data_IF_782726005462
#
_entry.id   IF_782726005462
#
_cell.length_a   1.000
_cell.length_b   1.000
_cell.length_c   1.000
_cell.angle_alpha   90.00
_cell.angle_beta   90.00
_cell.angle_gamma   90.00
#
_symmetry.space_group_name_H-M   'P 1'
#
loop_
_entity.id
_entity.type
_entity.pdbx_description
1 polymer ?
#
# COMPACT_ATOMS: atom_id res chain seq x y z
N UNK A 1 -13.48 10.34 6.45
CA UNK A 1 -12.80 9.21 5.32
C UNK A 1 -12.71 7.95 6.55
N UNK A 2 -12.62 6.33 6.17
CA UNK A 2 -12.22 5.17 7.15
C UNK A 2 -10.99 5.39 7.64
N UNK A 3 -10.47 4.99 8.54
CA UNK A 3 -8.94 5.28 9.12
C UNK A 3 -8.58 3.60 9.62
N UNK A 4 -8.02 2.75 9.16
CA UNK A 4 -7.42 1.73 9.51
C UNK A 4 -5.82 1.61 10.40
N UNK A 5 -5.75 0.92 11.47
CA UNK A 5 -4.78 0.17 11.33
C UNK A 5 -4.81 -1.14 11.66
N UNK A 6 -3.70 -1.38 10.80
CA UNK A 6 -2.97 -2.85 11.03
C UNK A 6 -2.41 -3.18 12.28
N UNK A 7 -2.98 -3.95 13.33
CA UNK A 7 -2.01 -4.48 14.45
C UNK A 7 -2.45 -5.58 14.74
N UNK A 8 -1.07 -6.04 15.05
CA UNK A 8 -1.24 -8.35 15.95
C UNK A 8 -1.77 -8.00 16.71
N UNK A 9 -3.20 -8.55 17.13
CA UNK A 9 -3.78 -8.90 18.75
C UNK A 9 -3.27 -8.53 19.75
N UNK A 10 -2.02 -9.06 19.65
CA UNK A 10 -1.11 -9.40 20.90
C UNK A 10 0.25 -8.64 21.36
N UNK A 11 -0.06 -7.03 20.06
CA UNK A 11 1.16 -6.31 20.08
C UNK A 11 0.16 -4.99 20.66
N UNK A 12 -0.34 -5.49 22.37
CA UNK A 12 -1.12 -4.54 22.68
C UNK A 12 -0.20 -3.18 23.17
N UNK A 13 1.00 -3.01 23.24
CA UNK A 13 1.57 -2.30 23.08
C UNK A 13 1.61 -1.21 22.21
N UNK A 14 1.68 -1.46 21.20
CA UNK A 14 1.63 -0.80 19.68
C UNK A 14 0.19 -0.05 19.94
N UNK A 15 -0.66 -0.75 19.42
CA UNK A 15 -2.11 -0.63 19.84
C UNK A 15 -2.41 0.84 20.76
N UNK A 16 -2.06 0.81 21.85
CA UNK A 16 -2.45 1.39 23.05
C UNK A 16 -1.60 3.25 22.23
N UNK A 17 -0.16 3.07 22.08
CA UNK A 17 0.58 3.85 21.31
C UNK A 17 0.06 4.51 20.46
N UNK A 18 -0.92 3.92 19.53
CA UNK A 18 -1.34 4.44 17.98
C UNK A 18 -2.64 5.25 18.71
N UNK A 19 -3.57 4.42 19.26
CA UNK A 19 -4.55 5.01 19.45
C UNK A 19 -4.70 6.12 20.46
N UNK A 20 -3.46 6.66 21.73
CA UNK A 20 -3.17 7.88 21.91
C UNK A 20 -2.53 8.41 21.19
N UNK A 21 -1.78 8.55 19.72
CA UNK A 21 -1.84 9.26 18.95
C UNK A 21 -3.48 9.63 18.40
N UNK A 22 -4.60 8.61 17.74
CA UNK A 22 -5.22 9.20 17.35
C UNK A 22 -6.48 10.01 18.31
N UNK A 23 -6.82 9.76 19.45
CA UNK A 23 -7.21 10.64 20.53
C UNK A 23 -6.89 11.63 20.51
N UNK A 24 -5.24 12.33 20.43
CA UNK A 24 -4.14 13.41 20.46
C UNK A 24 -5.05 14.26 19.08
N UNK A 25 -5.05 13.59 18.13
CA UNK A 25 -5.78 13.77 17.21
C UNK A 25 -7.19 14.16 16.57
N UNK A 26 -7.89 13.31 17.39
CA UNK A 26 -9.24 12.78 17.10
C UNK A 26 -9.64 12.72 15.68
N UNK A 27 -8.74 11.56 15.73
CA UNK A 27 -8.61 11.11 14.46
C UNK A 27 -9.70 9.03 14.77
N UNK A 28 -10.90 8.67 13.96
CA UNK A 28 -11.25 7.72 14.91
C UNK A 28 -10.62 6.47 14.24
N UNK A 29 -9.71 6.12 14.41
CA UNK A 29 -9.03 4.97 14.13
C UNK A 29 -9.60 3.75 14.60
N UNK A 30 -9.38 2.79 14.04
CA UNK A 30 -10.67 1.70 13.81
C UNK A 30 -9.29 0.49 13.57
N UNK A 31 -9.24 -0.26 14.79
CA UNK A 31 -7.67 -1.48 14.62
C UNK A 31 -8.57 -2.47 13.77
N UNK A 32 -7.43 -2.96 12.74
CA UNK A 32 -7.44 -3.77 11.45
C UNK A 32 -6.81 -5.12 12.69
N UNK A 33 -7.44 -6.32 12.89
CA UNK A 33 -6.66 -7.15 13.69
C UNK A 33 -6.07 -8.31 12.25
N UNK A 34 -4.56 -7.89 12.73
CA UNK A 34 -3.64 -8.21 11.22
C UNK A 34 -3.53 -10.12 11.33
N UNK A 35 -3.22 -10.29 9.91
CA UNK A 35 -2.98 -11.61 10.13
C UNK A 35 -1.81 -12.62 10.70
N UNK A 36 -1.72 -13.37 11.59
CA UNK A 36 -0.50 -13.71 11.82
C UNK A 36 -0.26 -14.73 11.00
N UNK A 37 0.89 -14.84 10.11
CA UNK A 37 1.41 -15.38 8.87
C UNK A 37 1.88 -16.95 9.48
N UNK A 38 2.55 -16.82 10.95
CA UNK A 38 3.08 -17.94 11.60
C UNK A 38 2.09 -18.78 12.14
N UNK A 39 0.73 -17.89 12.09
CA UNK A 39 -0.30 -18.91 12.67
C UNK A 39 -0.90 -19.70 11.63
N UNK A 40 -0.77 -19.75 10.57
CA UNK A 40 -1.17 -20.75 9.42
C UNK A 40 0.07 -21.43 8.85
N UNK A 41 -0.93 -22.75 8.49
CA UNK A 41 -0.30 -24.29 8.45
C UNK A 41 0.25 -23.67 7.10
N UNK A 42 1.00 -24.67 6.21
CA UNK A 42 1.90 -24.70 5.32
C UNK A 42 1.03 -25.24 3.96
N UNK A 43 0.00 -26.62 4.51
CA UNK A 43 -0.82 -26.65 3.50
C UNK A 43 -2.10 -25.16 3.37
N UNK A 44 -2.65 -24.47 4.58
CA UNK A 44 -3.31 -23.52 3.90
C UNK A 44 -2.07 -22.17 3.14
N UNK A 45 -1.33 -22.31 3.37
CA UNK A 45 -0.33 -21.36 2.63
C UNK A 45 -0.06 -21.65 1.29
N UNK A 46 0.00 -23.13 1.02
CA UNK A 46 -0.29 -23.46 -0.45
C UNK A 46 -1.28 -23.41 -1.12
N UNK A 47 -2.30 -23.04 -0.61
CA UNK A 47 -3.64 -22.64 -1.20
C UNK A 47 -3.99 -21.62 -1.37
N UNK A 48 -3.20 -20.44 -0.58
CA UNK A 48 -3.53 -18.82 -0.81
C UNK A 48 -2.62 -18.06 -1.52
N UNK A 49 -0.90 -18.82 -1.57
CA UNK A 49 0.45 -18.25 -1.63
C UNK A 49 0.76 -19.11 -3.04
N UNK A 50 0.50 -18.23 -4.36
CA UNK A 50 1.21 -18.72 -5.73
C UNK A 50 2.96 -19.41 -5.54
N UNK A 51 2.82 -20.55 -5.73
CA UNK A 51 4.42 -20.84 -5.94
C UNK A 51 5.26 -20.99 -3.99
N UNK A 52 4.61 -21.32 -3.45
CA UNK A 52 4.82 -21.89 -1.92
C UNK A 52 5.43 -23.13 -1.93
N UNK A 53 6.76 -23.35 -1.02
CA UNK A 53 7.96 -22.43 -0.76
C UNK A 53 8.82 -21.79 -1.97
N UNK A 54 8.82 -21.85 -3.03
CA UNK A 54 9.38 -21.57 -3.93
C UNK A 54 9.76 -19.88 -4.15
N UNK A 55 7.93 -19.44 -3.99
CA UNK A 55 8.63 -17.78 -3.76
C UNK A 55 9.19 -17.34 -2.79
N UNK A 56 9.53 -17.97 -1.98
CA UNK A 56 10.89 -17.53 -0.72
C UNK A 56 9.92 -16.46 0.16
N UNK A 57 9.13 -16.78 0.06
CA UNK A 57 8.05 -15.71 0.98
C UNK A 57 7.78 -15.73 2.63
N UNK A 58 8.48 -15.16 3.32
CA UNK A 58 8.07 -15.30 5.20
C UNK A 58 7.25 -15.83 5.38
N UNK A 59 6.28 -16.00 6.43
CA UNK A 59 5.37 -16.41 6.92
C UNK A 59 4.69 -15.30 7.40
N UNK A 60 5.33 -14.21 8.14
CA UNK A 60 5.10 -12.89 8.82
C UNK A 60 5.00 -11.96 7.25
N UNK A 61 5.40 -11.77 6.39
CA UNK A 61 5.25 -11.47 5.08
C UNK A 61 3.89 -11.60 4.39
N UNK A 62 3.61 -13.22 4.25
CA UNK A 62 2.27 -13.64 4.05
C UNK A 62 1.20 -12.68 4.77
N UNK A 63 1.39 -12.81 6.21
CA UNK A 63 0.41 -12.52 7.02
C UNK A 63 0.24 -10.76 7.13
N UNK A 64 1.26 -10.23 6.64
CA UNK A 64 1.18 -9.03 5.89
C UNK A 64 0.51 -8.51 4.87
N UNK A 65 0.60 -9.29 3.76
CA UNK A 65 0.34 -9.35 2.79
C UNK A 65 -1.43 -9.53 2.77
N UNK A 66 -1.76 -11.15 3.81
CA UNK A 66 -3.36 -11.04 3.73
C UNK A 66 -4.27 -9.51 4.44
N UNK A 67 -3.56 -9.16 5.22
CA UNK A 67 -4.30 -8.31 6.44
C UNK A 67 -4.34 -7.25 5.84
N UNK A 68 -3.60 -6.48 4.31
CA UNK A 68 -3.96 -5.66 3.09
C UNK A 68 -5.26 -5.98 2.73
N UNK A 69 -4.35 -7.18 2.03
CA UNK A 69 -5.71 -7.83 0.93
C UNK A 69 -7.15 -7.65 1.53
N UNK A 70 -7.62 -8.23 2.92
CA UNK A 70 -8.42 -7.91 3.54
C UNK A 70 -9.22 -6.86 3.82
N UNK A 71 -8.01 -5.60 4.10
CA UNK A 71 -8.90 -4.51 4.24
C UNK A 71 -9.62 -4.21 2.91
N UNK A 72 -8.68 -4.05 1.47
CA UNK A 72 -9.02 -4.03 0.33
C UNK A 72 -10.64 -4.91 0.10
N UNK A 73 -10.86 -5.80 0.54
CA UNK A 73 -11.77 -6.28 0.65
C UNK A 73 -13.16 -5.65 0.83
N UNK A 74 -12.83 -5.48 2.19
CA UNK A 74 -13.31 -4.81 3.09
C UNK A 74 -13.95 -3.62 2.68
N UNK A 75 -13.08 -3.06 2.31
CA UNK A 75 -13.63 -1.55 1.15
C UNK A 75 -14.39 -1.78 -0.17
N UNK A 76 -14.45 -2.95 -0.45
CA UNK A 76 -15.23 -3.31 -1.68
C UNK A 76 -16.64 -4.07 -1.04
N UNK A 77 -16.45 -4.55 -0.24
CA UNK A 77 -18.04 -5.24 0.66
C UNK A 77 -18.71 -4.07 1.11
N UNK A 78 -18.19 -3.07 1.80
CA UNK A 78 -19.28 -2.00 2.63
C UNK A 78 -18.78 -0.54 2.30
N UNK A 79 -18.63 -0.71 1.03
CA UNK A 79 -18.51 0.63 -0.04
C UNK A 79 -17.77 1.85 0.46
N UNK A 80 -16.40 1.45 0.82
CA UNK A 80 -15.89 2.10 1.43
C UNK A 80 -14.94 3.11 0.54
N UNK A 81 -15.35 4.14 -0.07
CA UNK A 81 -15.11 5.16 -1.46
C UNK A 81 -13.28 5.54 -1.09
N UNK A 82 -12.65 5.83 0.38
CA UNK A 82 -11.69 5.88 1.18
C UNK A 82 -11.33 6.18 2.01
N UNK A 83 -9.59 5.19 1.81
CA UNK A 83 -9.30 4.92 3.37
C UNK A 83 -7.97 5.17 3.49
N UNK A 84 -7.53 5.50 4.62
CA UNK A 84 -6.37 5.70 5.41
C UNK A 84 -5.68 4.14 6.02
N UNK A 85 -5.21 3.70 5.46
CA UNK A 85 -4.47 2.46 6.00
C UNK A 85 -3.06 2.82 6.96
N UNK A 86 -3.10 2.46 8.45
CA UNK A 86 -1.62 2.82 9.35
C UNK A 86 -1.24 1.02 9.41
N UNK A 87 0.01 1.54 9.93
CA UNK A 87 0.56 -0.09 10.55
C UNK A 87 0.33 0.70 11.58
N UNK A 88 0.91 -0.23 13.02
CA UNK A 88 1.13 0.24 14.20
C UNK A 88 2.12 0.98 14.65
N UNK A 89 3.29 1.03 13.98
CA UNK A 89 4.41 1.95 14.30
C UNK A 89 4.00 3.00 13.45
N UNK A 90 3.24 3.55 13.19
CA UNK A 90 3.29 4.67 12.32
C UNK A 90 3.30 6.09 13.07
N UNK A 91 3.76 7.33 12.97
CA UNK A 91 3.66 8.44 13.71
C UNK A 91 3.08 9.74 13.34
N UNK A 92 1.86 9.70 13.97
CA UNK A 92 0.84 10.87 13.44
C UNK A 92 1.47 11.97 13.99
N UNK A 93 1.23 13.12 12.69
CA UNK A 93 1.79 14.73 12.53
C UNK A 93 0.45 15.49 12.69
N UNK A 94 0.39 16.87 13.57
CA UNK A 94 -0.85 17.44 13.63
C UNK A 94 -1.49 17.66 12.94
N UNK A 95 -0.78 18.06 11.64
CA UNK A 95 -1.51 18.49 9.96
C UNK A 95 -2.11 17.58 10.09
N UNK A 96 -2.41 16.29 10.12
CA UNK A 96 -2.80 14.63 9.37
C UNK A 96 -4.48 14.80 9.17
N UNK A 97 -5.34 15.50 9.88
CA UNK A 97 -6.34 15.43 9.85
C UNK A 97 -6.62 16.50 8.96
N UNK A 98 -5.59 17.69 7.98
CA UNK A 98 -6.88 18.83 7.58
C UNK A 98 -5.66 17.86 6.26
N UNK A 99 -4.91 17.47 6.32
CA UNK A 99 -4.35 16.25 5.07
C UNK A 99 -5.67 15.58 4.73
N UNK A 100 -6.06 14.70 5.37
CA UNK A 100 -7.06 14.03 5.09
C UNK A 100 -8.36 14.51 4.66
N UNK A 101 -8.52 15.93 5.07
CA UNK A 101 -10.00 16.39 4.59
C UNK A 101 -9.50 17.13 3.22
N UNK A 102 -8.35 17.35 2.81
CA UNK A 102 -8.09 18.13 1.32
C UNK A 102 -8.18 16.69 0.39
N UNK A 103 -7.88 15.63 0.94
CA UNK A 103 -8.06 14.50 0.04
C UNK A 103 -9.03 14.17 -0.11
N UNK A 104 -10.12 13.89 0.66
CA UNK A 104 -11.23 13.67 0.52
C UNK A 104 -12.29 14.59 -0.65
N UNK A 105 -11.35 16.06 -0.26
CA UNK A 105 -12.34 16.79 -1.39
C UNK A 105 -11.42 16.52 -2.92
N UNK A 106 -10.33 16.08 -2.86
CA UNK A 106 -9.45 15.77 -4.19
C UNK A 106 -9.85 14.73 -5.19
N UNK A 107 -10.30 13.51 -4.09
CA UNK A 107 -10.39 11.99 -4.98
C UNK A 107 -11.89 12.08 -5.02
N UNK A 108 -11.74 11.95 -6.23
CA UNK A 108 -13.16 11.26 -7.25
C UNK A 108 -13.35 9.96 -6.99
N UNK A 109 -12.66 8.97 -6.78
CA UNK A 109 -13.04 7.72 -6.93
C UNK A 109 -12.89 7.37 -8.57
N UNK A 110 -12.60 7.92 -9.47
CA UNK A 110 -12.83 7.76 -10.97
C UNK A 110 -11.35 6.59 -11.55
N UNK A 111 -10.67 6.62 -10.45
CA UNK A 111 -9.06 5.77 -11.13
C UNK A 111 -8.66 5.17 -10.00
N UNK A 112 -8.04 4.20 -10.52
CA UNK A 112 -7.14 3.64 -8.72
C UNK A 112 -5.79 4.31 -8.27
N UNK A 113 -6.30 4.81 -7.25
CA UNK A 113 -5.22 5.56 -6.49
C UNK A 113 -5.12 5.22 -5.55
N UNK A 114 -3.13 5.37 -5.17
CA UNK A 114 -3.00 5.31 -3.52
C UNK A 114 -2.32 7.03 -3.29
N UNK A 115 -2.24 7.44 -2.39
CA UNK A 115 -1.89 8.84 -1.75
C UNK A 115 -0.77 8.59 -0.74
N UNK A 116 0.40 8.31 -1.05
CA UNK A 116 1.72 7.93 0.30
C UNK A 116 1.64 9.28 1.23
N UNK A 117 1.46 9.42 2.06
CA UNK A 117 1.35 10.08 3.51
C UNK A 117 2.60 10.52 4.34
N UNK A 118 3.67 9.44 3.78
CA UNK A 118 4.64 9.05 4.85
C UNK A 118 5.67 8.78 4.22
N UNK A 119 5.81 8.97 2.57
CA UNK A 119 6.99 9.16 1.54
C UNK A 119 7.50 10.68 1.67
N UNK A 120 8.81 10.26 1.49
CA UNK A 120 10.01 11.45 1.31
C UNK A 120 10.29 11.26 0.07
N UNK A 121 10.32 10.54 -0.69
CA UNK A 121 10.74 10.43 -2.11
C UNK A 121 9.73 10.77 -3.40
N UNK A 122 9.77 11.47 -3.98
CA UNK A 122 9.00 12.53 -4.87
C UNK A 122 9.42 13.22 -5.87
N UNK A 123 8.67 13.89 -6.52
CA UNK A 123 9.41 14.34 -8.19
C UNK A 123 9.69 15.99 -7.44
N UNK A 124 10.42 16.66 -8.26
CA UNK A 124 10.58 18.01 -8.16
C UNK A 124 9.67 18.56 -8.96
N UNK A 125 8.36 18.61 -9.46
CA UNK A 125 7.65 18.87 -10.62
C UNK A 125 6.79 20.04 -9.93
N UNK A 126 5.85 20.62 -10.60
CA UNK A 126 4.77 21.25 -10.18
C UNK A 126 3.78 20.42 -9.37
N UNK A 127 2.85 20.53 -8.37
CA UNK A 127 2.37 19.42 -7.59
C UNK A 127 1.11 20.43 -7.46
N UNK A 128 -0.20 19.96 -7.34
CA UNK A 128 -1.28 20.54 -6.70
C UNK A 128 -1.17 21.09 -5.68
N UNK A 129 -1.04 22.39 -5.22
CA UNK A 129 -1.52 22.80 -3.46
C UNK A 129 -2.29 22.54 -2.93
N UNK A 130 -2.61 21.95 -1.57
CA UNK A 130 -3.37 21.89 -0.77
C UNK A 130 -3.08 22.87 0.50
N UNK A 131 -4.75 22.72 1.22
CA UNK A 131 -3.85 23.57 2.48
C UNK A 131 -2.83 23.52 3.70
N UNK A 132 -2.45 24.21 4.23
CA UNK A 132 -1.45 24.21 5.38
C UNK A 132 0.10 24.02 5.06
N UNK A 133 0.16 24.78 3.48
CA UNK A 133 1.59 24.58 2.93
C UNK A 133 1.82 23.53 2.25
N UNK A 134 0.91 22.12 1.98
CA UNK A 134 1.22 20.55 1.28
C UNK A 134 0.86 21.35 -0.25
N UNK A 135 1.68 19.90 -0.24
CA UNK A 135 0.94 19.54 -2.00
C UNK A 135 0.75 17.99 -2.36
N UNK A 136 -0.11 18.13 -3.30
CA UNK A 136 0.10 16.61 -3.88
C UNK A 136 1.00 16.28 -5.11
N UNK A 137 1.93 15.51 -5.50
CA UNK A 137 3.55 15.70 -6.04
C UNK A 137 3.14 13.87 -7.12
N UNK A 138 3.70 14.03 -7.76
CA UNK A 138 3.95 12.60 -8.28
C UNK A 138 4.80 11.94 -7.71
N UNK A 139 4.66 10.47 -7.44
CA UNK A 139 5.78 9.85 -6.64
C UNK A 139 6.45 8.83 -7.87
N UNK A 140 8.02 8.87 -7.61
CA UNK A 140 8.67 8.58 -8.17
C UNK A 140 8.92 7.03 -8.04
N UNK A 141 9.19 6.43 -6.22
CA UNK A 141 9.53 5.18 -6.21
C UNK A 141 9.60 5.31 -4.53
N UNK A 142 9.39 4.19 -3.76
CA UNK A 142 9.80 4.42 -2.49
C UNK A 142 8.79 3.14 -1.97
N UNK A 143 10.08 2.19 -1.17
CA UNK A 143 9.16 0.82 -0.63
C UNK A 143 8.67 1.47 0.72
N UNK A 144 7.82 1.03 1.33
CA UNK A 144 6.98 0.96 2.26
C UNK A 144 5.37 1.22 2.76
N UNK A 145 4.88 0.39 3.29
CA UNK A 145 3.32 0.69 3.21
C UNK A 145 3.05 1.06 4.77
N UNK A 146 3.58 1.75 5.94
CA UNK A 146 3.33 2.44 7.28
C UNK A 146 2.11 3.19 6.96
N UNK A 147 2.15 4.22 6.00
CA UNK A 147 0.62 4.44 5.69
C UNK A 147 0.20 5.20 4.51
N UNK A 148 -0.78 4.98 4.21
CA UNK A 148 -1.12 5.46 2.54
C UNK A 148 -2.80 5.28 2.49
N UNK A 149 -3.45 6.48 1.78
CA UNK A 149 -4.53 6.28 1.81
C UNK A 149 -4.69 6.21 0.29
N UNK A 150 -5.58 4.86 0.26
CA UNK A 150 -6.29 3.82 -0.82
C UNK A 150 -7.61 4.51 -1.30
N UNK A 151 -8.13 4.39 -2.14
CA UNK A 151 -9.76 4.85 -3.20
C UNK A 151 -10.10 3.47 -3.52
N UNK A 152 -11.25 3.39 -3.30
CA UNK A 152 -11.99 1.86 -3.53
C UNK A 152 -11.58 1.28 -4.86
N UNK A 153 -11.35 2.03 -5.75
CA UNK A 153 -10.97 1.79 -7.18
C UNK A 153 -9.71 0.77 -7.02
N UNK A 154 -8.88 1.49 -6.41
CA UNK A 154 -7.67 1.00 -6.16
C UNK A 154 -7.86 -0.20 -5.44
N UNK A 155 -8.55 -0.44 -4.36
CA UNK A 155 -8.85 -1.37 -3.68
C UNK A 155 -9.28 -2.67 -4.01
N UNK A 156 -10.22 -2.36 -5.05
CA UNK A 156 -11.15 -3.06 -5.97
C UNK A 156 -9.61 -4.07 -7.13
N UNK A 157 -8.97 -3.33 -7.87
CA UNK A 157 -7.98 -3.31 -8.41
C UNK A 157 -6.97 -4.29 -7.54
N UNK A 158 -6.76 -3.81 -6.76
CA UNK A 158 -5.72 -4.69 -6.12
C UNK A 158 -5.71 -5.94 -5.27
N UNK A 159 -7.50 -6.00 -4.91
CA UNK A 159 -8.08 -7.19 -4.42
C UNK A 159 -8.08 -8.17 -5.57
N UNK A 160 -8.49 -8.14 -6.40
CA UNK A 160 -8.78 -8.64 -7.93
C UNK A 160 -7.61 -9.56 -8.03
N UNK A 161 -6.28 -8.39 -8.58
CA UNK A 161 -4.98 -8.32 -8.78
C UNK A 161 -4.07 -8.90 -8.45
N UNK A 162 -4.17 -9.35 -6.88
CA UNK A 162 -2.94 -9.85 -5.76
C UNK A 162 -2.96 -10.86 -5.38
N UNK A 163 -4.65 -11.50 -5.42
CA UNK A 163 -4.89 -13.26 -5.04
C UNK A 163 -4.59 -14.08 -6.16
N UNK A 164 -4.18 -15.26 -5.78
CA UNK A 164 -3.53 -15.55 -4.67
C UNK A 164 -2.58 -14.57 -4.54
N UNK A 165 -1.77 -14.44 -3.59
CA UNK A 165 -0.22 -14.02 -3.23
C UNK A 165 0.53 -14.25 -3.99
N UNK A 166 1.29 -13.42 -4.80
CA UNK A 166 2.38 -13.41 -5.30
C UNK A 166 3.46 -12.55 -4.97
N UNK A 167 2.94 -11.07 -4.94
CA UNK A 167 3.80 -9.89 -3.84
C UNK A 167 3.38 -9.59 -2.85
N UNK A 168 4.88 -9.51 -2.43
CA UNK A 168 4.24 -8.24 -0.73
C UNK A 168 3.33 -7.63 -0.95
N UNK A 169 3.00 -6.63 0.13
CA UNK A 169 1.95 -5.62 -0.05
C UNK A 169 2.56 -4.30 -0.54
N UNK A 170 3.72 -3.93 -0.19
CA UNK A 170 4.49 -2.98 -0.70
C UNK A 170 5.04 -3.13 -2.01
N UNK A 171 5.08 -4.18 -2.61
CA UNK A 171 5.56 -3.59 -3.65
C UNK A 171 4.95 -2.93 -4.99
N UNK A 172 4.29 -1.75 -5.01
CA UNK A 172 4.25 -0.48 -5.50
C UNK A 172 4.33 -0.07 -6.41
N UNK A 173 5.96 -0.60 -6.90
CA UNK A 173 6.86 -0.32 -8.40
C UNK A 173 5.82 -1.47 -9.16
N UNK A 174 6.03 -2.72 -8.84
CA UNK A 174 5.29 -3.70 -9.81
C UNK A 174 3.69 -3.55 -9.87
N UNK A 175 3.37 -3.21 -8.61
CA UNK A 175 1.61 -2.51 -8.90
C UNK A 175 1.31 -1.45 -9.83
N UNK A 176 2.19 -0.99 -10.03
CA UNK A 176 2.65 0.24 -10.93
C UNK A 176 2.93 -0.04 -12.17
N UNK A 177 3.87 -0.99 -12.43
CA UNK A 177 4.11 -1.39 -13.84
C UNK A 177 2.94 -2.42 -14.12
N UNK A 178 2.12 -2.62 -13.78
CA UNK A 178 1.20 -3.95 -14.02
C UNK A 178 0.02 -2.76 -14.31
N UNK A 179 0.01 -1.81 -14.24
CA UNK A 179 -1.29 -0.67 -14.25
C UNK A 179 -2.40 -0.85 -13.25
N UNK A 180 -2.09 -1.94 -11.67
CA UNK A 180 -2.98 -1.78 -11.20
C UNK A 180 -3.64 -0.65 -10.32
N UNK A 181 -2.59 0.48 -10.34
CA UNK A 181 -2.86 1.26 -9.02
C UNK A 181 -1.99 2.54 -9.97
N UNK A 182 -2.40 3.97 -9.64
CA UNK A 182 -1.93 5.21 -10.00
C UNK A 182 -1.28 5.82 -9.02
N UNK A 183 0.22 6.79 -7.98
CA UNK A 183 0.54 7.20 -7.50
C UNK A 183 0.31 8.80 -7.09
N UNK A 184 0.31 9.25 -5.74
CA UNK A 184 0.92 10.41 -5.52
C UNK A 184 1.38 10.25 -4.21
N UNK A 185 2.09 11.62 -3.65
CA UNK A 185 2.51 11.51 -2.43
C UNK A 185 1.97 13.17 -2.11
N UNK A 186 1.97 12.84 -0.32
CA UNK A 186 1.61 14.39 -0.16
C UNK A 186 3.06 14.89 0.28
N UNK A 187 3.32 15.92 0.35
CA UNK A 187 4.73 16.96 0.46
C UNK A 187 4.52 18.48 1.33
N UNK A 188 5.01 18.73 2.53
CA UNK A 188 5.95 16.95 2.98
C UNK A 188 4.90 16.22 3.76
N UNK A 189 5.43 15.20 3.83
CA UNK A 189 5.01 13.44 4.83
C UNK A 189 4.34 14.39 5.96
N UNK A 190 3.16 14.17 6.36
CA UNK A 190 2.42 13.64 7.54
C UNK A 190 2.14 12.81 8.63
N UNK A 191 2.94 11.53 7.93
CA UNK A 191 2.94 10.22 8.69
C UNK A 191 4.88 10.34 8.93
N UNK A 192 5.28 9.99 10.13
CA UNK A 192 6.83 9.48 10.29
C UNK A 192 6.55 7.80 10.58
N UNK A 193 7.79 7.36 10.82
CA UNK A 193 7.91 6.14 11.39
C UNK A 193 8.39 6.25 12.97
N UNK A 194 8.20 5.48 13.74
CA UNK A 194 8.81 6.04 14.74
C UNK A 194 10.06 5.08 15.50
N UNK A 195 11.19 6.21 16.05
CA UNK A 195 12.64 5.59 16.39
C UNK A 195 13.29 4.98 15.07
N UNK A 196 14.90 4.55 15.71
CA UNK A 196 15.03 3.52 14.97
C UNK A 196 14.49 2.82 14.90
N UNK A 197 14.40 2.09 13.35
CA UNK A 197 13.33 1.26 13.05
C UNK A 197 13.55 -0.28 13.80
N UNK A 198 12.76 -0.21 14.97
CA UNK A 198 12.50 -1.33 15.75
C UNK A 198 12.63 -2.67 14.45
N UNK A 199 13.61 -3.35 14.63
CA UNK A 199 13.69 -3.95 13.31
C UNK A 199 13.14 -5.47 13.50
N UNK A 200 11.86 -4.78 12.56
CA UNK A 200 11.06 -5.37 12.48
C UNK A 200 10.38 -7.21 12.28
N UNK A 201 9.62 -8.16 13.31
CA UNK A 201 10.13 -9.15 13.23
C UNK A 201 10.41 -10.07 11.67
N UNK A 202 9.66 -9.36 10.60
CA UNK A 202 9.59 -9.55 9.38
C UNK A 202 10.82 -9.19 8.85
N UNK A 203 11.49 -8.34 9.08
CA UNK A 203 13.20 -8.04 8.57
C UNK A 203 13.85 -8.96 9.23
N UNK A 204 13.88 -9.26 10.15
CA UNK A 204 14.83 -10.65 10.70
C UNK A 204 14.56 -12.20 10.01
N UNK A 205 13.38 -11.78 10.04
CA UNK A 205 12.92 -13.19 9.12
C UNK A 205 13.29 -13.54 7.51
N UNK A 206 13.27 -12.05 6.79
CA UNK A 206 12.98 -11.39 5.43
C UNK A 206 14.70 -11.75 4.81
N UNK A 207 15.46 -11.38 6.31
CA UNK A 207 16.94 -11.47 5.99
C UNK A 207 18.16 -12.72 5.42
N UNK A 208 17.08 -13.70 6.16
CA UNK A 208 17.29 -15.07 5.76
C UNK A 208 17.01 -15.46 4.11
N UNK A 209 16.05 -14.92 3.86
CA UNK A 209 15.32 -15.42 2.60
C UNK A 209 15.58 -14.68 0.90
N UNK A 210 15.80 -13.35 1.72
CA UNK A 210 16.06 -11.83 0.68
C UNK A 210 16.82 -12.46 -0.45
N UNK A 211 17.56 -12.43 -0.59
CA UNK A 211 18.41 -12.59 -1.80
C UNK A 211 17.89 -13.90 -3.07
N UNK A 212 16.91 -14.89 -2.51
CA UNK A 212 16.47 -16.00 -3.02
C UNK A 212 15.23 -15.19 -3.23
N UNK A 213 14.37 -14.75 -2.82
CA UNK A 213 13.33 -14.18 -2.85
C UNK A 213 13.59 -12.77 -4.07
N UNK A 214 14.41 -12.25 -3.81
CA UNK A 214 14.92 -11.09 -4.76
C UNK A 214 15.68 -11.83 -6.38
N UNK A 215 15.93 -12.68 -6.38
CA UNK A 215 15.46 -13.84 -7.51
C UNK A 215 14.90 -14.04 -7.91
N UNK A 216 13.82 -14.33 -7.58
CA UNK A 216 12.38 -14.45 -7.48
C UNK A 216 11.93 -13.71 -8.63
N UNK A 217 11.39 -12.54 -7.77
CA UNK A 217 10.97 -11.53 -8.32
C UNK A 217 11.72 -11.01 -9.44
N UNK A 218 13.00 -11.07 -9.72
CA UNK A 218 13.69 -10.70 -10.96
C UNK A 218 13.28 -11.02 -12.34
N UNK A 219 12.98 -12.73 -11.89
CA UNK A 219 11.96 -13.78 -12.89
C UNK A 219 10.93 -13.36 -12.83
N UNK A 220 10.11 -12.68 -11.73
CA UNK A 220 8.85 -11.84 -12.68
C UNK A 220 8.72 -10.89 -13.07
N UNK A 221 9.64 -10.19 -13.02
CA UNK A 221 10.34 -8.60 -13.81
C UNK A 221 9.68 -9.02 -15.04
N UNK A 222 10.73 -9.81 -15.81
CA UNK A 222 10.48 -10.30 -17.34
C UNK A 222 8.97 -10.11 -17.52
N UNK A 223 7.77 -10.79 -16.72
CA UNK A 223 6.95 -11.26 -17.21
C UNK A 223 6.11 -10.00 -17.06
N UNK A 224 6.45 -8.91 -16.18
CA UNK A 224 5.40 -7.61 -16.01
C UNK A 224 5.60 -6.42 -17.19
N UNK A 225 7.14 -6.57 -17.28
CA UNK A 225 7.31 -5.85 -18.62
C UNK A 225 6.83 -6.58 -19.78
N UNK A 226 7.15 -7.47 -20.17
CA UNK A 226 6.31 -7.60 -21.08
C UNK A 226 4.69 -7.59 -21.30
N UNK A 227 4.29 -7.92 -20.48
CA UNK A 227 2.81 -7.72 -20.50
C UNK A 227 2.49 -5.80 -20.62
N UNK A 228 3.38 -5.20 -20.08
CA UNK A 228 3.27 -3.29 -19.95
C UNK A 228 3.49 -3.12 -21.86
N UNK A 229 4.52 -3.73 -22.26
CA UNK A 229 5.22 -3.33 -23.78
C UNK A 229 3.95 -3.79 -24.69
N UNK A 230 3.52 -4.97 -24.39
CA UNK A 230 2.22 -5.63 -25.36
C UNK A 230 0.82 -4.74 -25.09
N UNK A 231 0.44 -4.13 -24.06
CA UNK A 231 -0.35 -3.06 -23.65
C UNK A 231 -0.03 -1.83 -24.13
N UNK A 232 1.03 -1.23 -24.23
CA UNK A 232 1.51 -0.04 -24.71
C UNK A 232 1.68 -0.11 -26.57
N UNK A 233 1.76 -1.34 -27.37
CA UNK A 233 1.75 -1.66 -28.83
C UNK A 233 0.38 -1.56 -28.50
N UNK A 234 -0.68 -2.54 -28.21
CA UNK A 234 -2.32 -2.08 -28.41
C UNK A 234 -2.54 -0.63 -28.03
N UNK A 235 -2.29 -0.03 -27.05
CA UNK A 235 -3.00 1.20 -27.23
C UNK A 235 -2.60 2.14 -28.25
N UNK A 236 -1.28 1.98 -28.95
CA UNK A 236 -0.37 2.97 -30.04
C UNK A 236 -1.23 2.51 -31.02
N UNK A 237 -2.40 1.10 -31.04
CA UNK A 237 -2.22 0.57 -32.40
C UNK A 237 -4.17 1.10 -32.34
N UNK A 238 -4.57 0.51 -31.38
CA UNK A 238 -6.27 1.05 -31.31
C UNK A 238 -6.85 2.29 -30.62
N UNK A 239 -6.21 2.95 -29.82
CA UNK A 239 -6.69 4.14 -28.88
C UNK A 239 -6.03 5.58 -29.80
N UNK A 240 -4.60 5.31 -29.32
CA UNK A 240 -3.72 6.41 -30.55
C UNK A 240 -4.01 7.24 -31.17
N UNK A 241 -4.66 6.36 -32.43
CA UNK A 241 -5.25 7.07 -33.24
C UNK A 241 -6.66 7.90 -33.21
N UNK A 242 -7.19 7.53 -32.52
CA UNK A 242 -8.31 8.30 -31.74
C UNK A 242 -8.60 9.58 -31.06
N UNK A 243 -7.30 9.74 -29.95
CA UNK A 243 -7.06 10.78 -29.30
C UNK A 243 -6.86 12.41 -30.42
N UNK A 244 -8.15 13.01 -30.63
CA UNK A 244 -7.53 14.79 -30.90
C UNK A 244 -6.78 15.63 -29.82
N UNK A 245 -5.70 15.68 -29.95
CA UNK A 245 -4.96 17.01 -29.52
C UNK A 245 -6.00 18.33 -29.27
N UNK A 246 -6.38 18.73 -28.21
CA UNK A 246 -6.58 19.90 -27.84
C UNK A 246 -5.40 21.05 -27.97
#
# INVERSE_FOLDING_TARGET
>A
MRIFVVNLPHRTDKRAEILAQGEKYNLPLEIFDAVNGNAISDEEIKKIVYDYPACHMTKGVIGCSLSHLKIYKKMCDENIDLALVLEDDALLMDDLPLVLGELEKIDKNEVPKIYFVSSQYYKQSSGQKIAGGYAIRDYIDGGNSHAYVVNRKAAESLHANLWPIKWEADKWYYFLEMGLVSFSCVVPHVVGVDGVPEKSDLYTERALTNRKRRHYLNGLKHVVRRRRRLVKILWKIFRKPFVKKS
#
